data_IF_438343911110
#
_entry.id   IF_438343911110
#
_cell.length_a   1.000
_cell.length_b   1.000
_cell.length_c   1.000
_cell.angle_alpha   90.00
_cell.angle_beta   90.00
_cell.angle_gamma   90.00
#
_symmetry.space_group_name_H-M   'P 1'
#
loop_
_entity.id
_entity.type
_entity.pdbx_description
1 polymer ?
#
# COMPACT_ATOMS: atom_id res chain seq x y z
N UNK A 1 2.33 6.14 -15.64
CA UNK A 1 3.09 6.31 -14.48
C UNK A 1 2.64 7.60 -13.50
N UNK A 2 2.11 8.87 -13.57
CA UNK A 2 1.27 9.98 -12.50
C UNK A 2 0.69 9.10 -11.82
N UNK A 3 -0.30 8.52 -12.32
CA UNK A 3 -1.47 7.93 -11.27
C UNK A 3 -0.98 7.10 -9.62
N UNK A 4 -0.21 5.92 -10.22
CA UNK A 4 0.62 5.21 -9.33
C UNK A 4 1.71 5.87 -8.17
N UNK A 5 2.36 6.53 -8.55
CA UNK A 5 2.94 7.58 -7.83
C UNK A 5 2.17 8.07 -6.82
N UNK A 6 1.24 8.85 -7.04
CA UNK A 6 -0.14 9.46 -6.50
C UNK A 6 -0.55 8.60 -5.26
N UNK A 7 -0.82 7.43 -5.80
CA UNK A 7 -1.67 6.49 -4.81
C UNK A 7 -0.39 5.67 -3.76
N UNK A 8 0.96 5.40 -4.39
CA UNK A 8 1.91 5.41 -3.61
C UNK A 8 2.42 6.19 -2.29
N UNK A 9 2.53 7.46 -2.78
CA UNK A 9 2.89 8.75 -1.86
C UNK A 9 1.83 9.25 -1.10
N UNK A 10 0.54 8.70 -1.22
CA UNK A 10 -0.79 8.69 -0.41
C UNK A 10 -0.57 7.68 0.49
N UNK A 11 -0.07 6.61 0.55
CA UNK A 11 -0.35 5.31 1.51
C UNK A 11 1.51 5.46 2.18
N UNK A 12 2.63 5.84 1.45
CA UNK A 12 4.02 6.33 2.06
C UNK A 12 3.62 7.59 3.31
N UNK A 13 3.00 7.45 4.02
CA UNK A 13 2.29 8.27 5.18
C UNK A 13 3.83 8.90 5.87
N UNK A 14 5.23 8.15 5.87
CA UNK A 14 6.46 8.86 6.80
C UNK A 14 7.58 9.34 5.40
N UNK A 15 7.35 9.20 4.26
CA UNK A 15 7.95 9.18 3.44
C UNK A 15 9.46 8.31 2.78
N UNK A 16 9.61 7.23 3.53
CA UNK A 16 10.49 6.82 2.96
C UNK A 16 10.60 6.03 1.65
N UNK A 17 9.84 6.01 1.01
CA UNK A 17 10.05 5.41 -0.09
C UNK A 17 9.43 3.85 0.01
N UNK A 18 9.38 3.43 0.99
CA UNK A 18 8.22 2.09 1.15
C UNK A 18 6.81 1.92 1.34
N UNK A 19 6.06 1.62 1.60
CA UNK A 19 4.80 1.62 1.62
C UNK A 19 4.54 0.03 3.16
N UNK A 20 4.26 -0.03 3.95
CA UNK A 20 4.27 -0.84 5.25
C UNK A 20 3.13 -1.10 5.45
N UNK A 21 2.56 -2.39 5.94
CA UNK A 21 1.02 -2.78 6.67
C UNK A 21 0.31 -2.34 7.62
N UNK A 22 1.24 -1.40 8.63
CA UNK A 22 0.95 -0.37 9.33
C UNK A 22 0.67 1.04 8.56
N UNK A 23 0.78 1.31 7.65
CA UNK A 23 0.98 2.58 6.66
C UNK A 23 -0.26 2.46 5.60
N UNK A 24 -1.00 0.98 5.64
CA UNK A 24 -1.64 0.96 4.83
C UNK A 24 -2.99 0.87 5.49
N UNK A 25 -2.90 0.39 6.56
CA UNK A 25 -3.72 0.26 7.65
C UNK A 25 -4.14 1.53 8.17
N UNK A 26 -3.44 2.93 8.40
CA UNK A 26 -3.70 4.35 9.16
C UNK A 26 -3.89 4.58 7.83
N UNK A 27 -4.15 4.72 6.81
CA UNK A 27 -4.55 5.23 5.04
C UNK A 27 -5.94 4.40 4.86
N UNK A 28 -6.54 3.22 5.47
CA UNK A 28 -7.48 2.71 5.26
C UNK A 28 -8.65 3.73 6.52
N UNK A 29 -7.77 3.51 7.51
CA UNK A 29 -8.44 4.41 8.98
C UNK A 29 -8.91 5.98 8.15
N UNK A 30 -7.93 6.62 7.85
CA UNK A 30 -8.33 7.81 7.11
C UNK A 30 -9.18 7.71 6.11
N UNK A 31 -9.41 6.92 5.26
CA UNK A 31 -10.44 7.09 4.12
C UNK A 31 -12.05 6.85 4.85
N UNK A 32 -12.13 6.46 6.20
CA UNK A 32 -13.04 6.85 6.66
C UNK A 32 -14.27 5.46 6.09
N UNK A 33 -14.31 5.14 5.21
CA UNK A 33 -14.58 4.53 4.41
C UNK A 33 -15.49 2.86 3.76
N UNK A 34 -14.42 2.51 4.92
CA UNK A 34 -14.72 0.70 5.30
C UNK A 34 -14.77 0.56 7.33
N UNK A 35 -15.65 -0.12 7.47
CA UNK A 35 -15.56 -0.51 8.83
C UNK A 35 -14.22 -1.18 9.48
N UNK A 36 -14.11 -0.49 10.82
CA UNK A 36 -12.70 -0.73 11.15
C UNK A 36 -12.53 -2.03 11.44
N UNK A 37 -13.41 -2.23 11.43
CA UNK A 37 -13.47 -4.33 11.95
C UNK A 37 -12.58 -4.72 10.49
N UNK A 38 -12.86 -4.31 9.99
CA UNK A 38 -12.26 -4.49 7.97
C UNK A 38 -11.14 -4.02 8.12
N UNK A 39 -10.56 -3.14 8.38
CA UNK A 39 -9.50 -2.57 7.90
C UNK A 39 -8.09 -2.91 8.12
N UNK A 40 -7.69 -4.23 8.84
CA UNK A 40 -6.67 -4.78 8.86
C UNK A 40 -6.74 -6.04 7.75
N UNK A 41 -8.11 -6.69 7.74
CA UNK A 41 -8.13 -7.91 6.90
C UNK A 41 -7.84 -7.53 5.78
N UNK A 42 -8.42 -6.20 4.82
CA UNK A 42 -8.37 -5.22 3.78
C UNK A 42 -7.18 -5.41 3.31
N UNK A 43 -6.01 -4.54 4.67
CA UNK A 43 -5.15 -3.80 4.53
C UNK A 43 -3.84 -5.61 3.92
N UNK A 44 -4.28 -5.94 4.85
CA UNK A 44 -3.25 -7.30 4.56
C UNK A 44 -3.77 -8.08 3.47
N UNK A 45 -4.92 -7.92 2.74
CA UNK A 45 -5.01 -8.55 1.40
C UNK A 45 -4.46 -7.86 0.21
N UNK A 46 -4.87 -6.30 0.22
CA UNK A 46 -3.51 -5.59 -0.33
C UNK A 46 -2.50 -5.77 -0.13
N UNK A 47 -2.06 -5.77 1.11
CA UNK A 47 -0.48 -5.73 1.00
C UNK A 47 0.46 -6.78 0.61
N UNK A 48 -0.25 -8.07 0.81
CA UNK A 48 0.13 -9.23 0.58
C UNK A 48 0.13 -9.57 -1.18
N UNK A 49 -1.13 -8.35 -1.69
CA UNK A 49 -1.10 -8.80 -3.36
C UNK A 49 0.12 -7.81 -3.87
N UNK A 50 0.68 -7.08 -3.41
CA UNK A 50 1.39 -6.18 -4.08
C UNK A 50 3.19 -6.64 -3.35
N UNK A 51 2.87 -6.97 -1.77
CA UNK A 51 4.63 -7.55 -1.73
C UNK A 51 4.73 -8.84 -2.15
N UNK A 52 5.48 -8.79 -3.44
CA UNK A 52 6.14 -9.68 -4.13
C UNK A 52 6.60 -10.40 -3.28
N UNK A 53 8.03 -9.56 -3.02
CA UNK A 53 8.83 -10.47 -2.51
C UNK A 53 8.60 -10.79 -0.91
N UNK A 54 7.88 -10.43 -0.02
CA UNK A 54 7.30 -10.60 0.85
C UNK A 54 8.47 -10.16 1.97
N UNK A 55 9.21 -9.03 1.76
CA UNK A 55 9.88 -8.72 2.52
C UNK A 55 9.17 -7.71 3.65
N UNK A 56 7.89 -7.50 3.50
CA UNK A 56 7.42 -6.66 4.91
C UNK A 56 7.22 -5.53 4.45
N UNK A 57 7.72 -4.96 3.19
CA UNK A 57 7.23 -3.33 2.38
C UNK A 57 7.37 -3.58 1.23
N UNK A 58 6.02 -2.36 0.36
CA UNK A 58 5.86 -2.57 -0.80
C UNK A 58 6.88 -1.24 -1.34
N UNK A 59 7.91 -1.43 -2.07
CA UNK A 59 8.39 -0.62 -2.89
C UNK A 59 7.54 -0.11 -4.30
N UNK A 60 7.93 1.13 -5.02
CA UNK A 60 7.89 1.69 -6.15
C UNK A 60 7.57 0.67 -7.35
N UNK A 61 8.61 0.27 -7.37
CA UNK A 61 8.65 -0.87 -8.37
C UNK A 61 7.63 -2.16 -8.40
N UNK A 62 7.31 -2.61 -7.17
CA UNK A 62 6.66 -3.54 -6.81
C UNK A 62 4.93 -3.32 -6.98
N UNK A 63 4.83 -1.83 -6.44
CA UNK A 63 3.64 -1.21 -6.89
C UNK A 63 3.64 -0.79 -8.38
N UNK A 64 4.27 -1.25 -9.32
CA UNK A 64 4.01 -1.22 -10.61
C UNK A 64 3.90 -2.95 -11.22
N UNK A 65 3.01 -2.55 -12.26
CA UNK A 65 2.40 -3.90 -12.91
C UNK A 65 4.15 -4.34 -13.63
N UNK A 66 4.88 -5.53 -13.48
CA UNK A 66 6.06 -6.01 -13.92
C UNK A 66 5.65 -5.98 -15.83
N UNK A 67 4.78 -6.09 -16.36
CA UNK A 67 4.45 -6.03 -17.78
C UNK A 67 4.96 -4.76 -18.76
N UNK A 68 4.93 -3.61 -17.63
CA UNK A 68 5.19 -2.37 -18.96
C UNK A 68 6.91 -2.09 -18.56
N UNK A 69 7.92 -2.52 -19.00
CA UNK A 69 9.01 -2.13 -18.74
C UNK A 69 9.55 -2.94 -20.48
#
# INVERSE_FOLDING_TARGET
>A
MKEITSAFKEMDANGDGKVVLQETISYMEKKKQIPESDHTNMAESIFTFYDKNKDGHIVLSEFLPHDEL
#
